data_IF_741963667317
#
_entry.id   IF_741963667317
#
_cell.length_a   1.000
_cell.length_b   1.000
_cell.length_c   1.000
_cell.angle_alpha   90.00
_cell.angle_beta   90.00
_cell.angle_gamma   90.00
#
_symmetry.space_group_name_H-M   'P 1'
#
loop_
_entity.id
_entity.type
_entity.pdbx_description
1 polymer ?
#
# COMPACT_ATOMS: atom_id res chain seq x y z
N UNK A 1 -10.04 -13.57 -10.14
CA UNK A 1 -10.66 -13.30 -9.07
C UNK A 1 -10.67 -11.93 -8.63
N UNK A 2 -9.33 -11.41 -8.79
CA UNK A 2 -9.42 -10.33 -8.26
C UNK A 2 -10.43 -9.05 -9.29
N UNK A 3 -10.45 -9.29 -9.96
CA UNK A 3 -11.54 -8.60 -10.72
C UNK A 3 -13.06 -8.72 -10.80
N UNK A 4 -13.05 -9.99 -9.89
CA UNK A 4 -14.38 -9.90 -9.10
C UNK A 4 -14.52 -8.87 -8.16
N UNK A 5 -13.90 -9.11 -7.40
CA UNK A 5 -13.77 -8.11 -6.21
C UNK A 5 -13.48 -6.58 -6.61
N UNK A 6 -13.60 -6.05 -7.05
CA UNK A 6 -12.80 -4.91 -7.91
C UNK A 6 -11.62 -4.18 -7.70
N UNK A 7 -10.79 -5.48 -8.21
CA UNK A 7 -9.29 -5.50 -7.85
C UNK A 7 -8.19 -5.14 -9.37
N UNK A 8 -7.91 -4.90 -9.94
CA UNK A 8 -6.70 -4.85 -11.16
C UNK A 8 -5.41 -5.42 -10.35
N UNK A 9 -5.09 -6.46 -11.02
CA UNK A 9 -3.39 -7.20 -10.25
C UNK A 9 -2.12 -5.79 -9.83
N UNK A 10 -2.39 -4.68 -11.30
CA UNK A 10 -1.92 -3.65 -11.08
C UNK A 10 -2.19 -2.87 -9.67
N UNK A 11 -3.37 -1.99 -9.59
CA UNK A 11 -3.64 -1.94 -8.23
C UNK A 11 -3.33 -2.37 -7.00
N UNK A 12 -3.50 -3.83 -6.99
CA UNK A 12 -2.92 -4.66 -6.01
C UNK A 12 -1.53 -4.74 -5.44
N UNK A 13 -0.73 -4.86 -6.68
CA UNK A 13 0.37 -4.43 -6.57
C UNK A 13 1.04 -3.08 -6.24
N UNK A 14 0.46 -1.69 -7.06
CA UNK A 14 0.66 -0.85 -6.14
C UNK A 14 0.77 -0.50 -4.60
N UNK A 15 -1.01 -0.61 -4.60
CA UNK A 15 -0.63 -0.92 -3.17
C UNK A 15 0.24 -1.71 -2.12
N UNK A 16 0.20 -2.58 -2.44
CA UNK A 16 1.38 -3.74 -1.64
C UNK A 16 2.45 -3.05 -1.50
N UNK A 17 3.30 -2.37 -2.75
CA UNK A 17 4.37 -1.57 -2.81
C UNK A 17 3.81 -1.11 -1.97
N UNK A 18 3.36 0.17 -1.86
CA UNK A 18 3.15 1.57 -0.77
C UNK A 18 3.16 1.06 0.44
N UNK A 19 1.95 -0.20 0.78
CA UNK A 19 2.44 -0.74 2.20
C UNK A 19 3.74 -1.63 3.06
N UNK A 20 4.80 -1.70 2.34
CA UNK A 20 6.11 -2.17 2.30
C UNK A 20 7.07 -1.75 2.03
N UNK A 21 6.98 -0.77 1.20
CA UNK A 21 8.25 0.05 0.67
C UNK A 21 8.04 1.41 0.57
N UNK A 22 7.07 1.70 0.38
CA UNK A 22 6.40 3.31 0.32
C UNK A 22 6.40 3.46 -0.92
N UNK A 23 6.02 4.61 -1.26
CA UNK A 23 5.66 5.71 -2.06
C UNK A 23 5.65 6.88 -2.05
N UNK A 24 6.43 7.86 -2.43
CA UNK A 24 6.12 9.43 -2.63
C UNK A 24 4.81 9.53 -2.84
N UNK A 25 4.32 10.39 -1.70
CA UNK A 25 2.98 11.21 -1.60
C UNK A 25 3.04 12.56 -2.00
N UNK A 26 4.33 13.17 -1.53
CA UNK A 26 4.19 15.00 -1.74
C UNK A 26 5.87 14.80 -1.81
N UNK A 27 6.17 16.24 -1.69
CA UNK A 27 7.51 17.22 -1.43
C UNK A 27 7.39 18.04 -0.59
N UNK A 28 8.51 18.22 -0.06
CA UNK A 28 8.76 19.27 1.14
C UNK A 28 9.95 20.11 0.73
N UNK A 29 10.05 21.58 0.84
CA UNK A 29 10.51 22.26 0.56
C UNK A 29 11.33 22.52 1.68
N UNK A 30 12.63 21.85 2.15
CA UNK A 30 13.75 22.25 3.35
C UNK A 30 14.75 22.95 3.11
N UNK A 31 14.50 24.10 3.37
CA UNK A 31 15.81 25.20 2.90
C UNK A 31 15.74 25.56 1.52
N UNK A 32 17.46 25.07 1.05
CA UNK A 32 17.21 24.94 -0.62
C UNK A 32 17.24 23.64 -1.44
N UNK A 33 16.75 22.33 -0.47
CA UNK A 33 16.42 21.31 -0.99
C UNK A 33 14.97 20.82 -1.17
N UNK A 34 14.95 19.89 -2.33
CA UNK A 34 13.16 19.36 -1.90
C UNK A 34 13.65 17.86 -1.37
N UNK A 35 12.72 17.85 -0.50
CA UNK A 35 12.94 15.87 -0.17
C UNK A 35 11.33 15.47 -0.37
N UNK A 36 11.58 14.52 -0.97
CA UNK A 36 10.57 13.67 -0.87
C UNK A 36 9.85 13.07 0.09
N UNK A 37 8.64 13.28 0.10
CA UNK A 37 7.79 12.31 1.80
C UNK A 37 7.21 11.26 0.91
N UNK A 38 8.13 10.42 1.48
CA UNK A 38 7.16 8.78 1.37
C UNK A 38 6.05 8.30 2.22
N UNK A 39 5.01 8.18 2.15
CA UNK A 39 4.36 7.31 2.92
C UNK A 39 4.33 5.80 2.88
N UNK A 40 4.24 4.71 3.86
CA UNK A 40 4.29 3.68 4.23
C UNK A 40 3.73 3.13 5.60
N UNK A 41 3.43 1.84 5.62
CA UNK A 41 2.87 0.86 7.00
C UNK A 41 3.72 1.51 7.90
N UNK A 42 3.32 2.23 9.19
CA UNK A 42 3.84 2.05 10.65
C UNK A 42 4.61 0.59 10.77
N UNK A 43 5.93 0.93 11.33
CA UNK A 43 6.03 0.08 12.98
C UNK A 43 7.38 -1.15 12.27
N UNK A 44 7.09 -2.45 13.03
CA UNK A 44 7.99 -3.39 11.85
C UNK A 44 6.86 -4.32 11.55
N UNK A 45 5.61 -4.36 11.41
CA UNK A 45 5.00 -5.34 11.13
C UNK A 45 4.50 -5.51 9.63
N UNK A 46 4.98 -4.49 9.16
CA UNK A 46 5.76 -4.38 7.28
C UNK A 46 6.96 -5.45 6.88
N UNK A 47 7.95 -5.59 8.40
CA UNK A 47 8.72 -6.10 7.98
C UNK A 47 8.56 -8.22 8.64
N UNK A 48 7.14 -8.16 9.17
CA UNK A 48 6.84 -9.44 9.43
C UNK A 48 5.68 -10.08 8.55
N UNK A 49 6.52 -10.88 7.27
CA UNK A 49 5.90 -11.67 6.64
C UNK A 49 4.42 -12.57 7.42
N UNK A 50 4.58 -12.52 8.23
CA UNK A 50 3.16 -13.38 9.20
C UNK A 50 1.79 -11.97 9.29
N UNK A 51 2.47 -10.51 9.31
CA UNK A 51 1.70 -10.28 9.32
C UNK A 51 1.42 -9.35 8.30
N UNK A 52 1.57 -9.89 7.19
CA UNK A 52 0.66 -9.42 5.22
C UNK A 52 -0.65 -9.95 5.41
N UNK A 53 -1.21 -10.97 6.24
CA UNK A 53 -2.37 -11.16 5.90
C UNK A 53 -3.42 -10.17 6.74
N UNK A 54 -2.90 -9.09 7.77
CA UNK A 54 -3.63 -8.25 8.70
C UNK A 54 -3.59 -6.88 7.87
N UNK A 55 -3.05 -7.12 6.65
CA UNK A 55 -3.17 -6.02 5.80
C UNK A 55 -4.52 -5.60 4.99
N UNK A 56 -4.96 -4.75 4.45
CA UNK A 56 -5.67 -4.29 3.44
C UNK A 56 -5.74 -3.44 2.54
N UNK A 57 -6.41 -3.97 1.23
CA UNK A 57 -6.40 -3.37 -0.02
C UNK A 57 -7.75 -2.52 -0.29
N UNK A 58 -7.68 -1.55 -0.94
CA UNK A 58 -8.89 -0.55 -1.87
C UNK A 58 -9.37 -0.77 -2.84
N UNK A 59 -10.45 -2.01 -3.19
CA UNK A 59 -10.81 -1.31 -4.32
C UNK A 59 -11.19 -0.60 -5.01
N UNK A 60 -11.54 -0.74 -6.48
CA UNK A 60 -12.23 0.75 -7.35
C UNK A 60 -13.64 1.31 -6.39
N UNK A 61 -14.47 0.29 -5.75
CA UNK A 61 -15.83 1.07 -4.99
C UNK A 61 -15.39 1.49 -3.85
N UNK A 62 -13.94 1.77 -3.51
CA UNK A 62 -14.04 2.27 -2.06
C UNK A 62 -13.86 1.29 -1.17
N UNK A 63 -14.12 0.49 -1.39
CA UNK A 63 -14.68 -0.93 -0.07
C UNK A 63 -12.82 -1.52 -0.13
N UNK A 64 -12.88 -1.68 1.56
CA UNK A 64 -11.62 -3.19 2.32
C UNK A 64 -11.31 -3.90 2.11
N UNK A 65 -10.15 -4.36 1.55
CA UNK A 65 -10.37 -5.84 0.94
C UNK A 65 -9.05 -6.40 1.29
N UNK A 66 -9.12 -7.35 2.82
CA UNK A 66 -8.01 -8.17 2.97
C UNK A 66 -7.07 -9.14 2.37
N UNK A 67 -6.08 -8.63 2.39
CA UNK A 67 -5.21 -9.82 1.57
C UNK A 67 -5.43 -11.17 1.62
N UNK A 68 -5.74 -11.35 2.89
CA UNK A 68 -6.10 -12.68 2.71
C UNK A 68 -7.10 -13.66 1.83
N UNK A 69 -7.94 -12.46 1.56
CA UNK A 69 -9.25 -12.64 0.57
C UNK A 69 -8.62 -12.58 -0.75
N UNK A 70 -7.12 -12.26 -1.16
CA UNK A 70 -7.06 -11.94 -2.54
C UNK A 70 -6.52 -13.52 -3.04
N UNK A 71 -5.89 -14.36 -1.93
CA UNK A 71 -5.59 -15.79 -2.90
C UNK A 71 -6.62 -16.67 -3.11
#
# INVERSE_FOLDING_TARGET
RLQLIGLSSHEAAEQIQFLLTGAPVTQVREDIRTAEVIARSAGTDRLDPSKLNDMTLMNHWGKAVPLSQIG
#
